data_IF_479476374859
#
_entry.id   IF_479476374859
#
_cell.length_a   1.000
_cell.length_b   1.000
_cell.length_c   1.000
_cell.angle_alpha   90.00
_cell.angle_beta   90.00
_cell.angle_gamma   90.00
#
_symmetry.space_group_name_H-M   'P 1'
#
loop_
_entity.id
_entity.type
_entity.pdbx_description
1 polymer ?
#
# COMPACT_ATOMS: atom_id res chain seq x y z
N UNK A 1 18.91 -10.49 -24.60
CA UNK A 1 18.71 -10.19 -23.25
C UNK A 1 18.00 -8.80 -22.98
N UNK A 2 17.53 -8.75 -22.37
CA UNK A 2 16.83 -7.08 -21.97
C UNK A 2 17.13 -7.22 -20.71
N UNK A 3 18.19 -6.72 -20.40
CA UNK A 3 18.02 -6.55 -18.64
C UNK A 3 17.11 -5.76 -18.31
N UNK A 4 16.42 -5.95 -17.31
CA UNK A 4 15.52 -5.45 -16.08
C UNK A 4 16.18 -5.05 -15.31
N UNK A 5 16.11 -3.72 -14.43
CA UNK A 5 16.73 -3.35 -13.22
C UNK A 5 15.35 -3.46 -12.29
N UNK A 6 15.56 -4.15 -11.11
CA UNK A 6 14.66 -4.32 -9.78
C UNK A 6 15.19 -4.01 -8.65
N UNK A 7 14.31 -2.30 -8.49
CA UNK A 7 14.72 -1.64 -7.37
C UNK A 7 13.83 -2.00 -6.29
N UNK A 8 14.68 -2.43 -4.90
CA UNK A 8 14.10 -2.31 -3.86
C UNK A 8 13.95 -0.99 -3.11
N UNK A 9 12.88 -0.28 -2.80
CA UNK A 9 12.57 1.05 -2.00
C UNK A 9 13.02 0.87 -1.06
N UNK A 10 14.16 1.42 -0.78
CA UNK A 10 14.68 1.32 0.78
C UNK A 10 14.03 2.49 1.73
N UNK A 11 12.86 3.14 1.42
CA UNK A 11 12.17 3.58 2.51
C UNK A 11 10.86 2.88 2.91
N UNK A 12 10.93 2.75 4.33
CA UNK A 12 9.58 1.72 4.99
C UNK A 12 8.43 2.94 4.70
N UNK A 13 7.08 2.01 4.16
CA UNK A 13 6.23 2.79 4.07
C UNK A 13 5.51 3.12 5.07
N UNK A 14 4.95 4.27 5.91
CA UNK A 14 4.67 4.60 6.49
C UNK A 14 2.46 5.01 6.43
N UNK A 15 1.49 4.15 7.38
CA UNK A 15 0.66 3.93 7.26
C UNK A 15 -0.22 4.07 8.59
N UNK A 16 -0.53 5.20 8.72
CA UNK A 16 -1.95 5.39 9.87
C UNK A 16 -3.16 4.74 9.42
N UNK A 17 -3.35 4.14 10.85
CA UNK A 17 -4.62 3.61 11.14
C UNK A 17 -5.67 3.80 12.04
N UNK A 18 -6.13 4.67 11.80
CA UNK A 18 -7.25 5.17 13.24
C UNK A 18 -8.50 4.10 13.23
N UNK A 19 -9.05 3.53 14.32
CA UNK A 19 -9.85 2.44 14.66
C UNK A 19 -10.49 3.38 15.87
N UNK A 20 -12.18 2.97 15.46
CA UNK A 20 -12.94 3.76 16.34
C UNK A 20 -13.46 2.09 17.56
N UNK A 21 -12.90 1.47 17.80
CA UNK A 21 -13.08 0.49 18.40
C UNK A 21 -12.20 -0.64 17.95
N UNK A 22 -11.82 -1.75 19.00
CA UNK A 22 -11.09 -2.98 19.14
C UNK A 22 -12.24 -4.23 17.90
N UNK A 23 -12.20 -4.74 17.16
CA UNK A 23 -12.66 -5.55 16.43
C UNK A 23 -12.00 -6.18 15.48
N UNK A 24 -11.79 -7.64 14.99
CA UNK A 24 -11.45 -8.44 14.61
C UNK A 24 -10.87 -8.05 13.12
N UNK A 25 -11.53 -7.05 12.59
CA UNK A 25 -10.89 -6.07 10.95
C UNK A 25 -9.57 -5.75 11.41
N UNK A 26 -9.54 -4.76 12.63
CA UNK A 26 -8.61 -4.15 12.66
C UNK A 26 -6.98 -5.45 13.06
N UNK A 27 -7.79 -6.30 13.77
CA UNK A 27 -6.53 -7.11 14.38
C UNK A 27 -5.88 -7.79 13.08
N UNK A 28 -6.51 -8.42 12.24
CA UNK A 28 -6.12 -9.27 11.16
C UNK A 28 -5.82 -8.04 10.11
N UNK A 29 -6.03 -6.92 9.97
CA UNK A 29 -5.02 -5.91 8.92
C UNK A 29 -4.03 -5.30 9.31
N UNK A 30 -3.63 -5.29 10.62
CA UNK A 30 -2.40 -4.85 11.34
C UNK A 30 -1.64 -6.58 11.31
N UNK A 31 -1.87 -8.03 11.62
CA UNK A 31 -1.29 -8.60 11.15
C UNK A 31 -0.70 -9.02 9.89
N UNK A 32 -1.67 -8.56 9.17
CA UNK A 32 -0.94 -8.62 7.54
C UNK A 32 0.19 -7.87 7.09
N UNK A 33 -0.30 -6.55 7.56
CA UNK A 33 1.12 -5.62 7.47
C UNK A 33 2.37 -5.68 8.08
N UNK A 34 2.03 -6.48 9.32
CA UNK A 34 3.29 -7.19 9.86
C UNK A 34 3.97 -8.23 9.00
N UNK A 35 3.45 -8.84 8.49
CA UNK A 35 4.16 -10.02 7.32
C UNK A 35 4.72 -9.05 6.34
N UNK A 36 4.86 -7.75 5.90
CA UNK A 36 5.73 -7.32 4.85
C UNK A 36 6.28 -6.40 5.73
N UNK A 37 7.98 -6.35 5.58
CA UNK A 37 9.18 -5.66 6.00
C UNK A 37 8.98 -4.39 5.52
N UNK A 38 8.78 -3.77 4.68
CA UNK A 38 8.35 -2.57 3.64
C UNK A 38 7.14 -1.87 4.37
N UNK A 39 6.14 -2.56 5.17
CA UNK A 39 5.26 -1.68 5.44
C UNK A 39 4.93 -0.89 7.10
N UNK A 40 5.08 -0.05 7.70
CA UNK A 40 5.03 0.42 9.04
C UNK A 40 3.34 1.22 9.51
N UNK A 41 3.00 0.08 9.96
CA UNK A 41 1.04 0.37 10.32
C UNK A 41 1.27 0.90 11.57
N UNK A 42 1.26 2.36 11.84
CA UNK A 42 1.36 3.32 13.45
C UNK A 42 -0.51 3.33 13.41
N UNK A 43 -0.98 2.89 14.64
CA UNK A 43 -1.96 2.48 14.82
C UNK A 43 -2.49 3.23 15.89
N UNK A 44 -3.70 4.17 15.56
CA UNK A 44 -4.35 5.08 16.79
C UNK A 44 -5.77 4.23 17.49
N UNK A 45 -5.67 3.41 18.08
CA UNK A 45 -7.43 2.54 18.70
C UNK A 45 -7.77 3.04 19.31
N UNK A 46 -9.30 3.53 19.30
CA UNK A 46 -10.16 3.96 20.57
C UNK A 46 -10.72 2.85 21.55
N UNK A 47 -10.07 2.72 22.12
CA UNK A 47 -10.54 1.60 23.51
C UNK A 47 -11.69 1.90 24.50
N UNK A 48 -12.02 2.73 24.30
CA UNK A 48 -13.11 3.41 25.32
C UNK A 48 -13.57 5.08 25.38
N UNK A 49 -14.16 5.70 26.06
CA UNK A 49 -14.14 7.10 26.16
C UNK A 49 -12.98 8.08 26.64
N UNK A 50 -12.59 8.58 25.70
CA UNK A 50 -10.94 9.68 25.76
C UNK A 50 -9.74 8.34 26.14
N UNK A 51 -10.10 6.57 25.93
CA UNK A 51 -9.01 6.08 26.30
C UNK A 51 -8.57 5.59 24.79
N UNK A 52 -7.33 5.97 24.55
CA UNK A 52 -6.66 5.00 23.47
C UNK A 52 -5.66 4.15 23.33
N UNK A 53 -5.40 3.19 22.72
CA UNK A 53 -4.22 2.15 22.58
C UNK A 53 -2.73 2.83 21.19
N UNK A 54 -2.26 3.11 21.36
CA UNK A 54 -1.26 3.53 20.34
C UNK A 54 -0.08 2.49 20.19
N UNK A 55 -0.09 2.15 18.81
CA UNK A 55 1.18 1.06 18.70
C UNK A 55 1.63 1.63 17.18
N UNK A 56 2.75 1.21 16.92
CA UNK A 56 3.98 1.55 15.86
C UNK A 56 4.82 2.93 15.98
N UNK A 57 4.40 3.47 16.86
CA UNK A 57 4.51 4.86 17.14
C UNK A 57 6.29 4.89 17.38
N UNK A 58 6.97 5.79 16.95
CA UNK A 58 8.41 5.98 17.01
C UNK A 58 8.58 6.76 18.60
N UNK A 59 7.49 7.40 18.55
CA UNK A 59 7.56 8.59 20.14
C UNK A 59 6.57 8.75 20.77
N UNK A 60 6.46 8.87 21.96
CA UNK A 60 5.53 8.79 23.10
C UNK A 60 4.51 10.33 22.69
N UNK A 61 5.18 10.79 21.65
CA UNK A 61 4.35 12.54 21.44
C UNK A 61 3.52 12.18 20.36
N UNK A 62 4.32 11.12 19.69
CA UNK A 62 3.69 10.52 17.94
C UNK A 62 1.93 10.16 18.93
N UNK A 63 0.65 10.91 17.97
CA UNK A 63 -0.10 10.64 18.00
C UNK A 63 -1.23 10.71 19.94
N UNK A 64 -0.59 11.89 20.48
CA UNK A 64 -0.50 12.11 22.15
C UNK A 64 -1.75 12.92 21.86
N UNK A 65 -1.78 14.03 21.23
CA UNK A 65 -2.95 14.54 20.92
C UNK A 65 -4.27 14.06 20.30
N UNK A 66 -4.06 12.52 19.66
CA UNK A 66 -5.20 12.28 18.77
C UNK A 66 -4.88 12.18 17.40
N UNK A 67 -5.86 12.50 16.37
CA UNK A 67 -5.38 12.03 15.05
C UNK A 67 -4.92 13.74 14.43
N UNK A 68 -3.93 13.88 14.03
CA UNK A 68 -2.92 15.14 13.28
C UNK A 68 -3.46 15.68 13.36
N UNK A 69 -3.36 17.19 13.52
CA UNK A 69 -4.15 18.65 13.44
C UNK A 69 -2.86 19.33 12.65
N UNK A 70 -1.68 18.98 12.23
CA UNK A 70 -1.19 19.69 11.46
C UNK A 70 -0.36 19.10 10.22
N UNK A 71 0.28 20.04 9.21
CA UNK A 71 0.31 19.26 7.80
C UNK A 71 1.82 18.03 8.74
N UNK A 72 2.55 18.41 9.25
CA UNK A 72 3.75 18.73 9.49
C UNK A 72 3.34 16.99 10.31
N UNK A 73 2.30 16.98 11.06
CA UNK A 73 2.19 15.53 11.92
C UNK A 73 1.96 14.63 10.57
N UNK A 74 0.31 14.98 10.05
CA UNK A 74 -0.09 13.52 9.23
C UNK A 74 0.55 13.17 7.93
N UNK A 75 1.41 14.92 7.00
CA UNK A 75 1.87 14.68 6.26
C UNK A 75 3.36 13.73 5.97
N UNK A 76 4.02 13.20 6.96
CA UNK A 76 5.44 12.45 7.27
C UNK A 76 4.57 10.99 6.73
N UNK A 77 3.21 10.63 7.15
CA UNK A 77 2.54 9.31 6.75
C UNK A 77 2.53 9.28 4.73
N UNK A 78 2.39 8.19 4.61
CA UNK A 78 2.53 7.69 3.21
C UNK A 78 0.83 7.01 2.53
N UNK A 79 -0.22 6.96 3.89
CA UNK A 79 -1.31 6.74 3.81
C UNK A 79 -1.97 6.68 4.85
N UNK A 80 -3.60 6.77 5.04
CA UNK A 80 -4.56 7.39 5.86
C UNK A 80 -5.53 6.37 5.57
N UNK A 81 -5.83 5.70 6.73
CA UNK A 81 -7.20 4.42 7.07
C UNK A 81 -8.04 5.29 7.84
N UNK A 82 -8.95 5.27 7.61
CA UNK A 82 -10.10 5.69 8.63
C UNK A 82 -10.88 4.33 8.77
N UNK A 83 -11.08 3.64 9.85
CA UNK A 83 -11.77 2.22 10.28
C UNK A 83 -13.25 2.56 10.25
N UNK A 84 -13.48 2.26 12.12
CA UNK A 84 -15.18 2.56 11.68
C UNK A 84 -15.26 3.78 12.51
N UNK A 85 -14.86 4.90 12.35
CA UNK A 85 -15.13 6.27 12.84
C UNK A 85 -16.49 7.07 12.78
N UNK A 86 -16.68 7.86 13.49
CA UNK A 86 -17.84 8.96 13.50
C UNK A 86 -17.05 10.19 13.36
N UNK A 87 -18.05 11.08 12.24
CA UNK A 87 -17.64 12.66 12.28
C UNK A 87 -17.24 13.46 13.27
N UNK A 88 -18.21 13.18 14.60
CA UNK A 88 -17.91 13.83 15.23
C UNK A 88 -16.52 13.99 16.42
N UNK A 89 -15.69 13.12 15.52
CA UNK A 89 -14.32 12.40 16.13
C UNK A 89 -13.25 13.42 15.95
N UNK A 90 -13.70 14.24 14.70
CA UNK A 90 -12.55 15.37 14.15
C UNK A 90 -13.52 17.02 14.09
N UNK A 91 -12.05 17.46 13.70
CA UNK A 91 -12.29 19.04 13.64
C UNK A 91 -12.89 19.36 12.08
N UNK A 92 -13.82 20.47 11.72
CA UNK A 92 -13.74 20.56 9.88
C UNK A 92 -12.13 20.51 9.29
N UNK A 93 -11.07 21.37 10.14
CA UNK A 93 -9.58 21.83 10.02
C UNK A 93 -9.44 20.54 9.59
N UNK A 94 -9.01 19.69 10.56
CA UNK A 94 -8.97 18.28 10.52
C UNK A 94 -9.50 17.20 9.12
N UNK A 95 -10.77 17.55 8.90
CA UNK A 95 -11.08 17.09 7.71
C UNK A 95 -10.22 17.31 6.90
N UNK A 96 -10.46 18.61 6.53
CA UNK A 96 -9.74 19.81 5.60
C UNK A 96 -8.23 19.27 4.95
N UNK A 97 -7.51 19.16 6.38
CA UNK A 97 -6.05 18.66 6.48
C UNK A 97 -6.17 17.59 5.75
N UNK A 98 -6.72 16.37 5.71
CA UNK A 98 -6.98 15.35 5.17
C UNK A 98 -7.04 15.51 3.78
N UNK A 99 -8.13 16.08 3.28
CA UNK A 99 -8.04 16.20 1.83
C UNK A 99 -7.25 16.73 1.57
N UNK A 100 -5.93 18.02 1.82
CA UNK A 100 -5.27 18.29 1.60
C UNK A 100 -4.15 17.39 1.10
N UNK A 101 -3.53 16.39 2.44
CA UNK A 101 -3.55 15.00 2.41
C UNK A 101 -3.16 14.42 1.25
N UNK A 102 -4.39 13.55 0.66
CA UNK A 102 -4.72 13.48 -0.49
C UNK A 102 -4.11 14.25 -1.66
N UNK A 103 -4.55 15.47 -1.42
CA UNK A 103 -4.55 16.31 -2.99
C UNK A 103 -3.34 16.67 -3.42
N UNK A 104 -3.07 17.10 -1.83
CA UNK A 104 -1.85 17.79 -2.79
C UNK A 104 -0.62 17.26 -2.03
N UNK A 105 0.01 16.54 -0.71
CA UNK A 105 0.88 15.75 -0.66
C UNK A 105 0.71 13.89 -1.36
N UNK A 106 -0.58 14.13 -1.89
CA UNK A 106 -0.40 12.53 -2.09
C UNK A 106 -0.57 11.12 -1.95
N UNK A 107 -0.86 11.67 -0.78
CA UNK A 107 -1.13 10.54 0.18
C UNK A 107 -2.21 9.31 -0.19
N UNK A 108 -2.06 8.14 -0.03
CA UNK A 108 -3.49 7.14 0.03
C UNK A 108 -4.46 7.58 0.75
N UNK A 109 -5.59 7.05 0.82
CA UNK A 109 -6.77 7.07 1.68
C UNK A 109 -7.45 5.97 1.39
N UNK A 110 -7.63 5.05 2.93
CA UNK A 110 -8.60 4.04 2.30
C UNK A 110 -9.88 4.58 3.66
N UNK A 111 -10.98 4.59 3.50
CA UNK A 111 -12.13 4.48 4.27
C UNK A 111 -12.93 3.12 4.44
N UNK A 112 -12.44 2.43 6.11
CA UNK A 112 -13.32 0.80 5.90
C UNK A 112 -14.52 1.07 6.51
N UNK A 113 -15.35 -0.12 5.67
CA UNK A 113 -16.38 -0.30 5.91
C UNK A 113 -16.39 -0.62 8.16
N UNK A 114 -17.55 -0.40 8.70
CA UNK A 114 -18.04 -0.14 9.86
C UNK A 114 -19.60 -0.24 10.69
N UNK A 115 -20.16 0.19 11.61
CA UNK A 115 -20.86 0.05 11.97
C UNK A 115 -21.74 1.46 12.17
N UNK A 116 -21.01 2.76 12.03
CA UNK A 116 -20.66 3.96 11.68
C UNK A 116 -19.68 4.65 10.55
N UNK A 117 -18.83 3.64 10.24
CA UNK A 117 -18.64 4.39 8.56
C UNK A 117 -19.30 4.55 7.94
N UNK A 118 -18.54 5.55 6.82
CA UNK A 118 -19.53 6.08 5.79
C UNK A 118 -20.79 6.75 6.19
N UNK A 119 -20.91 6.98 7.89
CA UNK A 119 -22.26 7.42 8.50
C UNK A 119 -22.28 8.58 7.54
N UNK A 120 -23.96 9.26 7.43
CA UNK A 120 -24.35 10.35 7.39
C UNK A 120 -23.34 11.82 7.49
N UNK A 121 -23.10 11.79 8.90
CA UNK A 121 -22.27 12.91 9.60
C UNK A 121 -21.33 13.43 8.37
N UNK A 122 -20.67 12.40 7.28
CA UNK A 122 -19.49 12.56 6.79
C UNK A 122 -19.99 13.31 5.40
N UNK A 123 -21.60 13.78 5.15
CA UNK A 123 -21.84 13.96 3.97
C UNK A 123 -22.15 15.64 4.11
N UNK A 124 -21.25 16.29 2.59
CA UNK A 124 -21.02 17.48 2.77
C UNK A 124 -19.68 17.99 3.35
N UNK A 125 -19.19 16.91 3.83
CA UNK A 125 -17.72 17.25 4.23
C UNK A 125 -16.14 17.03 3.50
N UNK A 126 -15.26 18.00 3.63
CA UNK A 126 -14.03 17.50 2.89
C UNK A 126 -13.76 15.97 2.56
N UNK A 127 -14.20 14.75 3.39
CA UNK A 127 -13.82 13.82 3.25
C UNK A 127 -14.57 12.62 1.79
N UNK A 128 -16.37 13.61 1.68
CA UNK A 128 -16.81 13.22 0.54
C UNK A 128 -16.37 13.44 -0.71
N UNK A 129 -15.75 14.43 -0.88
CA UNK A 129 -15.20 14.99 -1.83
C UNK A 129 -14.27 13.99 -2.59
N UNK A 130 -13.42 12.97 -1.70
CA UNK A 130 -12.72 12.29 -2.28
C UNK A 130 -12.41 11.01 -2.40
N UNK A 131 -13.86 10.80 -1.40
CA UNK A 131 -14.22 9.16 -1.56
C UNK A 131 -14.50 8.89 -3.02
N UNK A 132 -14.39 7.64 -3.62
CA UNK A 132 -14.69 7.52 -5.09
C UNK A 132 -16.44 6.89 -5.04
N UNK A 133 -17.20 6.77 -3.90
CA UNK A 133 -18.32 6.78 -4.16
C UNK A 133 -19.13 8.14 -3.06
N UNK A 134 -20.31 8.24 -3.75
CA UNK A 134 -21.05 9.08 -2.87
C UNK A 134 -21.71 8.97 -1.64
N UNK A 135 -22.43 9.88 -1.15
CA UNK A 135 -22.54 9.12 0.64
C UNK A 135 -24.10 9.53 0.03
N UNK A 136 -24.80 9.01 1.14
CA UNK A 136 -26.52 9.14 0.36
C UNK A 136 -27.10 8.96 1.95
N UNK A 137 -27.82 9.82 2.50
CA UNK A 137 -28.55 9.69 3.82
C UNK A 137 -29.38 8.44 3.63
N UNK A 138 -29.46 8.31 4.67
CA UNK A 138 -30.58 7.23 5.18
C UNK A 138 -32.11 6.97 4.95
N UNK A 139 -32.87 8.03 5.10
CA UNK A 139 -33.36 8.43 4.73
C UNK A 139 -34.20 8.06 2.86
N UNK A 140 -33.02 8.66 1.97
CA UNK A 140 -33.94 8.42 0.79
C UNK A 140 -33.14 6.95 0.28
N UNK A 141 -32.44 6.24 0.98
CA UNK A 141 -32.36 4.67 0.69
C UNK A 141 -33.90 3.99 0.64
N UNK A 142 -33.64 2.90 0.00
CA UNK A 142 -34.93 1.82 -0.06
C UNK A 142 -35.16 1.18 1.28
N UNK A 143 -36.49 1.06 1.94
CA UNK A 143 -36.19 0.28 3.50
C UNK A 143 -35.17 -1.05 3.35
N UNK A 144 -35.32 -1.84 2.41
CA UNK A 144 -34.61 -2.85 2.04
C UNK A 144 -32.62 -2.32 2.60
N UNK A 145 -32.43 -1.32 2.30
CA UNK A 145 -31.26 -0.89 2.50
C UNK A 145 -31.04 0.29 3.50
N UNK A 146 -32.03 0.52 4.13
CA UNK A 146 -31.51 0.82 4.96
C UNK A 146 -31.14 -0.02 6.83
N UNK A 147 -30.45 1.33 7.56
CA UNK A 147 -29.83 0.50 8.53
C UNK A 147 -28.39 -0.28 7.80
N UNK A 148 -28.27 -0.16 6.76
CA UNK A 148 -26.89 -1.14 6.22
C UNK A 148 -28.06 -2.33 6.51
N UNK A 149 -27.24 -2.94 5.27
CA UNK A 149 -27.69 -4.76 5.61
C UNK A 149 -26.25 -5.19 6.28
N UNK A 150 -26.95 -5.26 7.48
CA UNK A 150 -25.99 -5.96 8.98
C UNK A 150 -24.64 -5.21 8.27
N UNK A 151 -24.88 -3.94 9.29
CA UNK A 151 -23.57 -2.98 9.35
C UNK A 151 -22.53 -3.82 10.48
N UNK A 152 -21.34 -4.04 10.05
CA UNK A 152 -20.24 -4.44 10.58
C UNK A 152 -20.46 -5.66 10.79
N UNK A 153 -19.61 -6.13 12.17
CA UNK A 153 -19.54 -7.70 12.80
C UNK A 153 -20.91 -8.14 12.90
N UNK A 154 -21.62 -7.31 13.12
CA UNK A 154 -23.72 -7.39 13.46
C UNK A 154 -23.35 -9.23 13.07
N UNK A 155 -24.14 -10.17 13.62
CA UNK A 155 -24.40 -11.44 13.42
C UNK A 155 -25.48 -11.56 12.86
N UNK A 156 -26.48 -10.67 12.24
CA UNK A 156 -27.56 -10.84 11.76
C UNK A 156 -27.52 -10.07 10.28
N UNK A 157 -26.47 -9.65 9.66
CA UNK A 157 -25.89 -9.08 8.51
C UNK A 157 -25.89 -10.32 7.69
N UNK A 158 -26.48 -10.52 6.61
CA UNK A 158 -26.54 -11.25 5.27
C UNK A 158 -25.01 -11.40 4.73
N UNK A 159 -24.87 -12.90 4.37
CA UNK A 159 -23.65 -13.14 3.98
C UNK A 159 -23.88 -12.94 2.15
N UNK A 160 -22.36 -12.59 1.75
CA UNK A 160 -22.51 -12.55 0.14
C UNK A 160 -20.99 -12.63 -0.07
N UNK A 161 -20.68 -13.78 -1.20
CA UNK A 161 -19.61 -13.19 -1.70
C UNK A 161 -19.46 -11.91 -2.95
N UNK A 162 -18.35 -11.15 -2.64
CA UNK A 162 -18.45 -10.25 -3.27
C UNK A 162 -17.64 -10.66 -5.19
N UNK A 163 -18.54 -10.20 -6.15
CA UNK A 163 -18.48 -10.40 -7.41
C UNK A 163 -17.42 -9.27 -8.00
N UNK A 164 -16.57 -9.88 -8.86
CA UNK A 164 -15.28 -8.97 -9.35
C UNK A 164 -15.46 -8.43 -10.44
N UNK A 165 -15.67 -7.08 -10.83
CA UNK A 165 -15.75 -6.35 -12.39
C UNK A 165 -14.96 -7.09 -13.28
N UNK A 166 -14.76 -6.54 -14.63
CA UNK A 166 -14.04 -6.97 -15.17
C UNK A 166 -12.31 -5.89 -14.96
N UNK A 167 -12.30 -4.77 -14.14
CA UNK A 167 -11.42 -3.85 -13.63
C UNK A 167 -10.59 -4.88 -12.58
N UNK A 168 -11.63 -5.09 -11.84
CA UNK A 168 -11.33 -5.88 -10.47
C UNK A 168 -10.69 -7.04 -10.63
N UNK A 169 -10.85 -7.86 -12.16
CA UNK A 169 -10.14 -8.96 -12.23
C UNK A 169 -8.98 -8.48 -12.93
N UNK A 170 -8.71 -7.80 -13.88
CA UNK A 170 -7.57 -7.39 -13.90
C UNK A 170 -6.17 -6.18 -13.23
N UNK A 171 -7.08 -6.02 -11.90
CA UNK A 171 -6.55 -5.44 -10.87
C UNK A 171 -5.44 -5.73 -10.13
N UNK A 172 -4.36 -5.88 -10.03
CA UNK A 172 -2.90 -6.17 -9.27
C UNK A 172 -3.50 -6.28 -7.61
N UNK A 173 -4.37 -5.46 -7.34
CA UNK A 173 -4.67 -5.30 -5.93
C UNK A 173 -5.77 -6.72 -5.67
N UNK A 174 -6.06 -7.21 -6.40
CA UNK A 174 -7.12 -8.00 -6.38
C UNK A 174 -6.34 -9.61 -7.00
N UNK A 175 -5.49 -9.46 -7.07
CA UNK A 175 -4.59 -10.34 -7.82
C UNK A 175 -3.89 -11.30 -6.40
N UNK A 176 -4.73 -12.88 -6.47
CA UNK A 176 -4.43 -13.35 -5.32
C UNK A 176 -3.28 -14.67 -5.83
N UNK A 177 -3.04 -14.96 -6.91
CA UNK A 177 -2.50 -15.71 -7.82
C UNK A 177 -2.02 -15.01 -8.88
N UNK A 178 -0.94 -15.88 -9.72
CA UNK A 178 0.00 -15.53 -10.72
C UNK A 178 -0.82 -15.84 -12.02
N UNK A 179 -1.36 -16.80 -11.79
CA UNK A 179 -2.24 -17.46 -12.90
C UNK A 179 -3.71 -16.86 -12.93
N UNK A 180 -4.23 -16.80 -13.62
CA UNK A 180 -5.52 -15.83 -14.06
C UNK A 180 -6.63 -17.09 -13.48
N UNK A 181 -6.84 -18.33 -14.15
CA UNK A 181 -7.57 -19.65 -13.48
C UNK A 181 -7.65 -19.65 -11.88
N UNK A 182 -6.41 -19.86 -11.43
CA UNK A 182 -5.92 -19.61 -10.02
C UNK A 182 -6.41 -19.11 -9.32
N UNK A 183 -6.55 -17.49 -9.66
CA UNK A 183 -6.83 -16.32 -8.91
C UNK A 183 -8.35 -16.29 -9.05
N UNK A 184 -8.83 -17.19 -9.91
CA UNK A 184 -10.95 -16.60 -10.48
C UNK A 184 -10.62 -17.97 -9.39
N UNK A 185 -10.41 -19.06 -8.92
CA UNK A 185 -11.18 -20.04 -8.48
C UNK A 185 -10.78 -19.71 -7.00
N UNK A 186 -9.43 -18.96 -6.14
CA UNK A 186 -8.89 -18.38 -5.08
C UNK A 186 -10.41 -17.69 -4.78
N UNK A 187 -11.03 -16.31 -5.63
CA UNK A 187 -11.63 -15.90 -5.84
C UNK A 187 -13.30 -16.59 -5.14
N UNK A 188 -13.63 -17.72 -5.85
CA UNK A 188 -15.10 -18.19 -5.66
C UNK A 188 -14.85 -19.12 -4.65
N UNK A 189 -13.51 -19.21 -4.35
CA UNK A 189 -13.49 -20.15 -3.45
C UNK A 189 -13.25 -19.46 -1.77
N UNK A 190 -13.32 -17.79 -1.88
CA UNK A 190 -12.96 -16.84 -0.40
C UNK A 190 -14.65 -17.28 0.72
N UNK A 191 -14.73 -17.45 1.37
CA UNK A 191 -15.49 -17.48 2.26
C UNK A 191 -16.34 -15.99 2.27
N UNK A 192 -17.68 -16.52 2.70
CA UNK A 192 -18.22 -14.97 2.41
C UNK A 192 -18.09 -14.04 3.27
N UNK A 193 -18.47 -12.96 2.70
CA UNK A 193 -18.65 -11.46 3.52
C UNK A 193 -19.55 -11.36 4.40
N UNK A 194 -19.93 -10.92 5.53
CA UNK A 194 -21.22 -10.50 6.26
C UNK A 194 -21.69 -9.02 6.52
N UNK A 195 -22.02 -8.61 5.72
CA UNK A 195 -22.53 -7.16 5.71
C UNK A 195 -21.94 -6.24 5.04
N UNK A 196 -22.83 -4.97 4.79
CA UNK A 196 -21.97 -3.81 3.71
C UNK A 196 -22.90 -2.59 3.98
N UNK A 197 -21.72 -1.58 4.30
CA UNK A 197 -21.90 -0.29 4.35
C UNK A 197 -23.09 0.38 3.09
N UNK A 198 -23.85 0.74 3.03
CA UNK A 198 -24.34 0.72 1.63
C UNK A 198 -24.56 3.01 1.60
N UNK A 199 -23.61 2.98 0.21
CA UNK A 199 -23.10 4.30 -0.08
C UNK A 199 -24.11 4.27 -1.62
N UNK A 200 -23.65 5.59 -1.91
CA UNK A 200 -24.42 5.73 -3.30
C UNK A 200 -23.91 5.15 -4.63
N UNK A 201 -24.19 6.23 -5.81
CA UNK A 201 -22.44 5.03 -6.52
C UNK A 201 -21.74 5.90 -6.75
N UNK A 202 -20.83 5.00 -7.55
CA UNK A 202 -19.44 5.33 -7.78
C UNK A 202 -19.43 6.61 -8.23
N UNK A 203 -18.65 7.37 -8.21
CA UNK A 203 -18.78 8.67 -8.57
C UNK A 203 -17.66 8.99 -10.10
N UNK A 204 -18.19 9.42 -10.64
CA UNK A 204 -17.42 9.84 -11.90
C UNK A 204 -16.25 9.68 -11.94
N UNK A 205 -15.24 8.73 -12.68
CA UNK A 205 -13.91 8.56 -12.80
C UNK A 205 -13.25 7.96 -11.38
N UNK A 206 -14.36 7.08 -10.55
CA UNK A 206 -13.81 6.16 -9.76
C UNK A 206 -14.09 4.72 -10.49
N UNK A 207 -13.33 3.96 -10.06
CA UNK A 207 -12.88 2.50 -10.58
C UNK A 207 -13.66 1.49 -9.32
N UNK A 208 -14.66 0.74 -10.25
CA UNK A 208 -15.20 -0.59 -9.00
C UNK A 208 -14.55 -1.43 -9.58
N UNK A 209 -13.82 -2.18 -8.69
CA UNK A 209 -13.28 -3.77 -8.62
C UNK A 209 -13.94 -4.60 -7.79
N UNK A 210 -14.75 -4.31 -6.99
CA UNK A 210 -15.53 -5.59 -6.41
C UNK A 210 -17.38 -5.07 -5.99
N UNK A 211 -18.46 -5.40 -6.62
CA UNK A 211 -19.73 -5.68 -6.46
C UNK A 211 -20.44 -6.32 -5.67
N UNK A 212 -21.55 -6.12 -4.85
CA UNK A 212 -22.23 -6.97 -4.32
C UNK A 212 -23.44 -7.92 -5.21
N UNK A 213 -23.63 -8.89 -5.41
CA UNK A 213 -23.96 -10.47 -5.84
C UNK A 213 -25.50 -9.66 -6.40
N UNK A 214 -26.14 -9.11 -5.28
CA UNK A 214 -27.89 -9.19 -5.48
C UNK A 214 -27.88 -8.16 -5.27
N UNK A 215 -27.67 -6.64 -4.30
CA UNK A 215 -28.29 -5.47 -4.07
C UNK A 215 -27.96 -4.67 -4.91
N UNK A 216 -28.54 -3.89 -5.31
CA UNK A 216 -28.64 -2.43 -5.83
C UNK A 216 -29.12 -1.36 -5.60
N UNK A 217 -28.64 -0.28 -5.69
CA UNK A 217 -29.51 1.32 -5.87
C UNK A 217 -29.67 1.53 -6.89
N UNK A 218 -30.55 1.84 -7.35
CA UNK A 218 -30.90 3.01 -8.75
C UNK A 218 -30.49 2.32 -9.77
N UNK A 219 -31.06 1.27 -9.80
CA UNK A 219 -30.22 -0.02 -10.84
C UNK A 219 -28.82 -0.28 -11.36
N UNK A 220 -27.94 0.22 -10.14
CA UNK A 220 -26.24 -0.04 -10.49
C UNK A 220 -26.26 -1.08 -8.75
N UNK A 221 -25.20 -1.91 -9.25
CA UNK A 221 -24.76 -2.92 -8.31
C UNK A 221 -24.47 -2.22 -7.61
N UNK A 222 -24.17 -2.50 -5.72
CA UNK A 222 -23.88 -1.47 -5.04
C UNK A 222 -22.34 -1.89 -4.75
N UNK A 223 -21.17 -1.24 -5.10
CA UNK A 223 -20.10 -0.63 -4.74
C UNK A 223 -19.45 -1.87 -3.08
N UNK A 224 -18.45 -2.78 -3.35
CA UNK A 224 -18.15 -3.53 -2.15
C UNK A 224 -16.55 -2.30 -2.43
N UNK A 225 -15.92 -2.90 -3.17
CA UNK A 225 -14.65 -2.32 -3.12
C UNK A 225 -14.42 -1.09 -4.68
N UNK A 226 -14.09 0.22 -4.18
CA UNK A 226 -14.08 0.91 -5.58
C UNK A 226 -12.64 2.14 -4.84
N UNK A 227 -12.05 2.71 -5.82
CA UNK A 227 -11.07 3.55 -5.97
C UNK A 227 -11.32 4.93 -6.55
N UNK A 228 -10.55 5.60 -6.37
CA UNK A 228 -10.08 7.10 -7.72
C UNK A 228 -8.85 7.60 -7.23
N UNK A 229 -8.56 8.59 -8.48
CA UNK A 229 -7.46 9.57 -8.23
C UNK A 229 -8.07 10.27 -7.45
N UNK A 230 -7.64 11.10 -6.62
CA UNK A 230 -8.08 12.52 -6.53
C UNK A 230 -6.64 13.37 -5.85
N UNK A 231 -6.60 14.56 -6.99
CA UNK A 231 -5.65 15.43 -7.07
C UNK A 231 -3.96 14.77 -7.07
N UNK A 232 -3.47 14.63 -6.77
CA UNK A 232 -1.88 13.52 -6.56
C UNK A 232 -2.01 12.78 -5.93
N UNK A 233 -2.94 12.11 -5.09
CA UNK A 233 -3.02 11.01 -4.15
C UNK A 233 -4.27 10.03 -4.86
N UNK A 234 -4.55 9.18 -3.72
CA UNK A 234 -5.38 8.05 -4.21
C UNK A 234 -6.23 7.63 -2.96
N UNK A 235 -7.80 7.35 -3.27
CA UNK A 235 -8.66 7.21 -2.43
C UNK A 235 -9.38 5.70 -2.61
N UNK A 236 -9.46 5.02 -1.83
CA UNK A 236 -10.17 3.50 -1.88
C UNK A 236 -11.54 3.77 -0.65
N UNK A 237 -12.35 2.90 -0.83
CA UNK A 237 -13.62 2.81 -0.20
C UNK A 237 -13.58 1.17 -0.02
N UNK A 238 -13.57 0.54 0.76
CA UNK A 238 -13.99 -0.83 1.25
C UNK A 238 -14.96 -1.25 2.19
N UNK A 239 -16.67 -1.20 1.64
CA UNK A 239 -17.55 -1.05 2.33
C UNK A 239 -18.21 -2.06 3.38
N UNK A 240 -17.04 -2.65 3.69
CA UNK A 240 -17.60 -4.15 4.77
C UNK A 240 -16.23 -3.79 5.43
N UNK A 241 -16.47 -4.46 6.81
CA UNK A 241 -15.77 -4.62 7.71
C UNK A 241 -15.07 -6.08 8.33
N UNK A 242 -15.80 -7.26 7.36
CA UNK A 242 -15.38 -8.19 7.37
C UNK A 242 -14.47 -9.37 6.74
N UNK A 243 -13.51 -8.56 6.19
CA UNK A 243 -12.54 -9.74 5.57
C UNK A 243 -11.97 -10.53 5.99
N UNK A 244 -11.78 -10.11 7.49
CA UNK A 244 -11.20 -11.38 8.52
C UNK A 244 -11.68 -12.58 8.89
N UNK A 245 -12.87 -12.73 7.86
CA UNK A 245 -13.94 -13.90 7.95
C UNK A 245 -13.18 -15.05 6.59
N UNK A 246 -12.24 -14.01 6.02
CA UNK A 246 -11.06 -14.85 5.16
C UNK A 246 -10.15 -15.81 5.61
N UNK A 247 -9.55 -15.11 6.68
CA UNK A 247 -8.32 -15.68 7.53
C UNK A 247 -9.08 -16.94 8.29
N UNK A 248 -10.16 -16.43 8.96
CA UNK A 248 -11.08 -17.41 9.93
C UNK A 248 -11.37 -18.66 9.48
N UNK A 249 -12.13 -18.15 8.32
CA UNK A 249 -12.86 -19.70 7.67
C UNK A 249 -12.01 -20.33 6.73
N UNK A 250 -10.75 -20.27 6.43
CA UNK A 250 -10.08 -20.92 5.40
C UNK A 250 -8.99 -21.79 6.18
N UNK A 251 -8.07 -22.68 6.02
CA UNK A 251 -7.19 -23.65 6.68
C UNK A 251 -6.00 -22.56 7.32
N UNK A 252 -5.69 -22.54 8.00
CA UNK A 252 -4.33 -21.76 8.68
C UNK A 252 -3.11 -21.39 7.71
N UNK A 253 -2.93 -22.11 7.02
CA UNK A 253 -1.49 -21.57 5.74
C UNK A 253 -1.90 -21.13 4.63
N UNK A 254 -3.34 -20.89 4.47
CA UNK A 254 -3.99 -19.85 3.42
C UNK A 254 -3.17 -18.58 3.70
N UNK A 255 -2.88 -18.04 3.06
CA UNK A 255 -2.03 -16.63 2.67
C UNK A 255 -2.99 -15.30 1.88
N UNK A 256 -4.33 -16.11 1.70
CA UNK A 256 -5.17 -15.02 1.02
C UNK A 256 -5.69 -13.71 1.29
N UNK A 257 -5.82 -13.93 2.60
CA UNK A 257 -6.43 -12.99 3.19
C UNK A 257 -4.92 -11.82 3.65
N UNK A 258 -3.67 -12.42 3.79
CA UNK A 258 -2.62 -11.41 4.25
C UNK A 258 -1.92 -10.44 3.10
N UNK A 259 -2.43 -11.84 1.73
CA UNK A 259 -2.13 -11.26 0.36
C UNK A 259 -2.61 -9.89 0.03
N UNK A 260 -4.06 -9.79 -0.04
CA UNK A 260 -4.68 -9.03 -0.04
C UNK A 260 -5.12 -7.41 -0.12
N UNK A 261 -4.67 -7.97 1.80
CA UNK A 261 -4.18 -6.76 2.75
C UNK A 261 -2.62 -5.99 2.09
N UNK A 262 -1.61 -6.45 1.82
CA UNK A 262 -0.50 -6.48 1.19
C UNK A 262 -0.60 -5.32 0.07
N UNK A 263 -1.21 -5.72 -0.63
CA UNK A 263 -1.37 -5.56 -2.27
C UNK A 263 -2.05 -4.06 -1.70
N UNK A 264 -3.20 -4.55 -1.66
CA UNK A 264 -4.22 -3.14 -0.89
C UNK A 264 -3.42 -1.47 -0.40
N UNK A 265 -2.52 -2.31 1.04
CA UNK A 265 -2.16 -1.30 1.62
C UNK A 265 -0.62 -0.61 0.50
N UNK A 266 -0.42 -1.64 -0.09
CA UNK A 266 1.15 -0.70 -0.93
C UNK A 266 0.62 -0.15 -2.09
N UNK A 267 -0.66 -0.49 -2.94
CA UNK A 267 -1.59 0.59 -3.71
C UNK A 267 -1.51 1.50 -3.17
N UNK A 268 -2.14 1.33 -1.98
CA UNK A 268 -2.10 3.04 -1.43
C UNK A 268 -1.42 3.94 -1.36
N UNK A 269 0.31 3.23 -1.02
CA UNK A 269 1.12 3.86 -1.04
C UNK A 269 1.85 4.38 -1.64
N UNK A 270 2.14 3.19 -2.69
CA UNK A 270 3.14 3.19 -3.87
C UNK A 270 3.55 4.45 -4.88
N UNK A 271 2.10 5.82 -4.81
CA UNK A 271 2.25 6.97 -5.16
C UNK A 271 2.50 7.98 -4.35
N UNK A 272 2.80 7.88 -3.45
CA UNK A 272 3.06 9.19 -2.30
C UNK A 272 4.20 9.72 -2.83
N UNK A 273 4.15 10.54 -2.87
CA UNK A 273 5.60 11.30 -3.66
C UNK A 273 6.59 11.23 -2.04
N UNK A 274 7.89 11.45 -2.27
CA UNK A 274 8.77 11.56 -1.33
C UNK A 274 9.42 12.95 -1.35
N UNK A 275 9.61 13.21 -0.17
CA UNK A 275 10.16 15.31 0.12
C UNK A 275 11.44 15.23 -1.36
N UNK A 276 12.13 14.24 -1.56
CA UNK A 276 12.49 14.31 -3.26
C UNK A 276 12.40 13.49 -4.20
N UNK A 277 11.86 13.59 -4.90
CA UNK A 277 11.62 13.10 -6.21
C UNK A 277 12.73 13.26 -7.29
N UNK A 278 13.44 11.83 -7.93
CA UNK A 278 14.31 11.86 -8.79
C UNK A 278 13.50 11.30 -9.92
N UNK A 279 14.06 12.25 -10.87
CA UNK A 279 13.42 11.81 -12.19
C UNK A 279 14.55 11.51 -13.08
N UNK A 280 13.94 10.16 -14.07
CA UNK A 280 14.87 10.26 -15.53
C UNK A 280 14.00 10.24 -16.70
N UNK A 281 14.25 10.13 -17.93
CA UNK A 281 13.78 10.46 -19.25
C UNK A 281 13.29 8.85 -19.27
N UNK A 282 14.32 8.12 -19.10
CA UNK A 282 14.42 6.31 -19.21
C UNK A 282 15.11 6.01 -18.37
N UNK A 283 15.44 4.71 -18.28
CA UNK A 283 15.77 4.13 -16.97
C UNK A 283 16.86 2.67 -17.74
N UNK A 284 17.14 3.25 -18.97
CA UNK A 284 18.12 2.64 -19.64
C UNK A 284 18.94 3.86 -20.88
N UNK A 285 20.09 3.94 -20.68
CA UNK A 285 21.11 4.70 -21.29
C UNK A 285 22.09 3.75 -21.90
N UNK A 286 22.68 4.27 -23.17
CA UNK A 286 24.35 3.88 -24.07
C UNK A 286 25.30 4.07 -22.76
N UNK A 287 26.39 3.70 -23.08
CA UNK A 287 27.63 3.69 -22.44
C UNK A 287 28.49 5.26 -23.00
N UNK A 288 28.55 6.52 -22.35
CA UNK A 288 28.81 7.07 -23.05
C UNK A 288 27.32 8.14 -23.17
N UNK A 289 26.46 7.81 -22.75
CA UNK A 289 25.30 9.02 -23.14
C UNK A 289 25.25 10.33 -22.09
N UNK A 290 24.68 11.12 -22.69
CA UNK A 290 24.27 12.41 -21.54
C UNK A 290 23.32 11.66 -20.89
N UNK A 291 23.14 11.86 -19.30
CA UNK A 291 21.83 11.42 -18.47
C UNK A 291 21.70 12.84 -17.68
N UNK A 292 20.38 13.07 -18.29
CA UNK A 292 19.68 14.66 -17.36
C UNK A 292 18.58 13.99 -16.66
N UNK A 293 19.05 14.36 -15.39
CA UNK A 293 18.34 13.82 -13.98
C UNK A 293 17.88 15.35 -13.41
N UNK A 294 16.32 14.71 -13.40
CA UNK A 294 15.54 15.78 -12.58
C UNK A 294 15.45 16.08 -11.08
N UNK A 295 15.23 16.70 -10.22
CA UNK A 295 15.17 15.98 -8.76
C UNK A 295 13.75 17.54 -8.45
N UNK A 296 12.56 16.85 -7.65
CA UNK A 296 11.68 17.64 -7.33
C UNK A 296 11.97 17.59 -5.88
N UNK A 297 11.85 18.99 -5.40
CA UNK A 297 12.12 18.83 -4.15
C UNK A 297 11.00 20.00 -3.41
N UNK A 298 10.44 19.28 -1.93
CA UNK A 298 9.46 20.14 -1.43
C UNK A 298 9.60 19.59 -0.36
N UNK A 299 8.56 21.15 0.20
CA UNK A 299 9.33 21.38 2.47
C UNK A 299 8.41 20.30 3.24
N UNK A 300 8.09 20.58 3.65
CA UNK A 300 7.52 19.27 4.71
C UNK A 300 5.66 19.71 4.48
N UNK A 301 5.34 20.70 4.15
CA UNK A 301 3.55 20.86 3.80
C UNK A 301 3.85 20.49 2.27
N UNK A 302 4.69 19.96 1.47
CA UNK A 302 4.67 19.04 0.21
C UNK A 302 4.33 20.37 -0.58
N UNK A 303 5.08 21.93 -0.60
CA UNK A 303 5.27 22.72 -1.20
C UNK A 303 6.32 23.14 -1.82
N UNK A 304 6.45 23.07 -3.41
CA UNK A 304 7.38 23.03 -4.60
C UNK A 304 8.82 24.13 -3.59
N UNK A 305 10.11 23.88 -3.22
CA UNK A 305 11.06 24.64 -2.59
C UNK A 305 12.09 25.38 -3.42
N UNK A 306 12.10 26.58 -4.23
CA UNK A 306 13.10 26.80 -5.10
C UNK A 306 14.45 27.71 -4.62
N UNK A 307 14.48 27.52 -3.33
CA UNK A 307 16.15 28.10 -2.67
C UNK A 307 16.51 27.17 -1.98
N UNK A 308 16.37 25.90 -2.26
CA UNK A 308 17.47 24.57 -1.87
C UNK A 308 18.39 24.47 -2.44
N UNK A 309 19.70 24.05 -1.69
CA UNK A 309 20.70 23.90 -2.19
C UNK A 309 20.51 22.35 -2.37
N UNK A 310 21.26 21.33 -3.28
CA UNK A 310 20.41 20.24 -4.02
C UNK A 310 21.67 19.33 -4.76
N UNK A 311 22.06 18.55 -4.15
CA UNK A 311 23.37 17.90 -4.51
C UNK A 311 22.97 16.38 -5.19
N UNK A 312 23.49 16.02 -6.34
CA UNK A 312 23.37 14.55 -6.84
C UNK A 312 24.49 14.16 -6.63
N UNK A 313 24.26 13.19 -6.02
CA UNK A 313 25.61 12.02 -6.10
C UNK A 313 25.10 10.59 -6.74
N UNK A 314 26.44 10.65 -7.83
CA UNK A 314 26.26 9.40 -8.86
C UNK A 314 27.06 8.74 -8.09
N UNK A 315 27.04 7.37 -8.20
CA UNK A 315 27.95 5.89 -8.03
C UNK A 315 27.40 4.95 -9.28
N UNK A 316 28.08 5.00 -9.42
CA UNK A 316 29.13 4.60 -10.79
C UNK A 316 29.24 2.68 -10.42
N UNK A 317 29.08 1.84 -11.57
CA UNK A 317 28.97 0.65 -11.51
C UNK A 317 30.27 0.04 -10.59
N UNK A 318 31.67 0.56 -10.48
CA UNK A 318 33.16 0.66 -9.97
C UNK A 318 33.24 1.02 -8.52
N UNK A 319 31.99 1.71 -8.09
CA UNK A 319 31.60 2.62 -6.79
C UNK A 319 32.83 3.52 -7.02
N UNK A 320 33.06 4.21 -8.24
CA UNK A 320 33.15 6.05 -8.23
C UNK A 320 32.52 6.77 -7.89
N UNK A 321 32.58 7.57 -7.26
CA UNK A 321 31.44 8.68 -7.01
C UNK A 321 32.23 9.78 -7.01
N UNK A 322 30.90 10.52 -7.72
CA UNK A 322 30.80 12.33 -8.20
C UNK A 322 29.86 12.79 -7.84
N UNK A 323 30.00 14.33 -7.02
CA UNK A 323 28.98 14.35 -6.56
C UNK A 323 29.00 15.84 -7.30
N UNK A 324 27.17 16.03 -7.89
CA UNK A 324 27.61 17.19 -8.66
C UNK A 324 26.44 18.32 -8.34
N UNK A 325 26.42 19.19 -7.92
CA UNK A 325 25.28 20.55 -7.96
C UNK A 325 24.23 20.90 -8.71
N UNK A 326 23.29 20.65 -8.16
CA UNK A 326 22.19 20.49 -9.14
C UNK A 326 21.52 22.35 -9.23
N UNK A 327 21.04 22.80 -10.41
CA UNK A 327 20.61 24.15 -10.99
C UNK A 327 18.87 23.97 -10.88
N UNK A 328 18.78 25.12 -10.58
CA UNK A 328 17.04 25.48 -10.18
C UNK A 328 16.54 25.70 -11.33
N UNK A 329 15.43 24.81 -11.84
CA UNK A 329 14.91 24.91 -13.45
C UNK A 329 14.07 26.61 -13.52
N UNK A 330 14.39 27.60 -13.93
CA UNK A 330 13.78 29.22 -14.19
C UNK A 330 12.02 28.78 -14.19
N UNK A 331 11.78 27.67 -15.20
CA UNK A 331 10.40 27.50 -15.63
C UNK A 331 9.89 26.97 -14.57
N UNK A 332 9.83 26.17 -13.78
CA UNK A 332 9.34 25.19 -12.56
C UNK A 332 9.85 24.84 -11.70
N UNK A 333 9.10 26.26 -10.45
CA UNK A 333 9.65 26.09 -8.95
C UNK A 333 9.77 24.65 -8.23
N UNK A 334 10.42 24.37 -7.73
CA UNK A 334 11.12 23.41 -6.84
C UNK A 334 11.78 22.22 -7.75
N UNK A 335 11.39 22.66 -9.23
CA UNK A 335 12.61 21.43 -9.94
C UNK A 335 13.72 21.80 -9.99
N UNK A 336 14.93 21.12 -9.84
CA UNK A 336 16.20 20.81 -9.77
C UNK A 336 16.95 20.28 -11.31
N UNK A 337 18.07 20.74 -12.01
CA UNK A 337 18.17 19.77 -13.04
C UNK A 337 19.93 19.65 -12.88
N UNK A 338 20.63 18.31 -13.38
CA UNK A 338 21.59 18.26 -13.43
C UNK A 338 22.25 17.02 -14.63
N UNK A 339 23.13 17.51 -15.31
CA UNK A 339 23.15 16.22 -16.29
C UNK A 339 25.14 16.06 -15.99
N UNK A 340 25.49 14.32 -16.63
CA UNK A 340 26.51 13.94 -16.20
C UNK A 340 26.95 12.99 -17.40
N UNK A 341 27.44 12.09 -18.02
CA UNK A 341 27.96 11.61 -18.91
C UNK A 341 27.97 9.73 -18.00
N UNK A 342 27.15 8.88 -18.80
CA UNK A 342 27.23 7.53 -17.98
C UNK A 342 28.67 6.70 -18.83
N UNK A 343 30.22 6.83 -18.17
CA UNK A 343 30.90 6.58 -18.94
C UNK A 343 31.21 4.97 -18.60
N UNK A 344 30.29 4.47 -17.76
CA UNK A 344 30.83 2.99 -17.61
C UNK A 344 29.25 1.83 -17.86
N UNK A 345 29.49 0.91 -18.80
CA UNK A 345 28.70 -0.05 -18.43
C UNK A 345 27.94 -0.34 -17.25
N UNK A 346 27.20 -0.97 -16.66
CA UNK A 346 26.70 -1.18 -15.38
C UNK A 346 25.45 -0.46 -14.28
N UNK A 347 25.22 -0.53 -13.39
CA UNK A 347 24.52 -0.07 -12.57
C UNK A 347 25.24 0.98 -12.12
N UNK A 348 23.97 2.08 -12.13
CA UNK A 348 24.33 3.58 -11.69
C UNK A 348 23.61 3.85 -10.77
N UNK A 349 23.88 4.24 -9.52
CA UNK A 349 23.27 4.88 -8.54
C UNK A 349 22.84 6.34 -8.20
N UNK A 350 22.29 6.70 -8.01
CA UNK A 350 21.57 8.55 -7.93
C UNK A 350 20.99 8.29 -6.80
N UNK A 351 21.53 9.18 -6.01
CA UNK A 351 21.34 9.80 -4.91
C UNK A 351 20.96 11.41 -4.49
N UNK A 352 19.93 12.03 -4.61
CA UNK A 352 19.45 13.52 -4.44
C UNK A 352 19.27 13.95 -3.19
N UNK A 353 20.05 15.14 -2.61
CA UNK A 353 20.31 14.87 -1.27
C UNK A 353 19.79 16.65 -1.73
N UNK A 354 18.58 17.37 -0.08
CA UNK A 354 18.47 18.84 -0.19
C UNK A 354 18.90 19.50 1.14
N UNK A 355 19.62 20.53 1.35
CA UNK A 355 19.35 21.27 2.34
C UNK A 355 19.12 22.79 2.01
N UNK A 356 18.33 22.97 3.22
CA UNK A 356 17.79 24.62 3.29
C UNK A 356 16.67 24.38 3.05
N UNK A 357 15.65 24.84 3.93
CA UNK A 357 14.02 24.87 3.85
C UNK A 357 13.56 23.46 4.02
N UNK A 358 13.88 22.29 4.48
CA UNK A 358 13.73 21.41 5.11
C UNK A 358 13.71 21.20 6.16
N UNK A 359 13.67 21.06 7.70
CA UNK A 359 13.56 20.73 9.11
C UNK A 359 14.54 19.12 9.14
N UNK A 360 14.57 18.65 7.76
CA UNK A 360 15.15 17.10 7.50
C UNK A 360 15.86 17.03 6.11
N UNK A 361 17.33 16.77 6.37
CA UNK A 361 17.83 16.40 4.66
C UNK A 361 16.69 15.03 3.94
N UNK A 362 16.60 15.89 3.24
CA UNK A 362 15.47 15.07 2.11
C UNK A 362 16.57 14.38 1.34
N UNK A 363 16.02 12.84 1.46
CA UNK A 363 16.79 12.03 0.07
C UNK A 363 16.25 11.50 -0.75
N UNK A 364 16.45 11.44 -1.84
CA UNK A 364 15.65 10.68 -2.91
C UNK A 364 16.23 10.05 -3.87
N UNK A 365 16.33 8.37 -3.86
CA UNK A 365 17.29 7.82 -4.58
C UNK A 365 16.80 7.02 -6.49
N UNK A 366 17.25 6.61 -7.37
CA UNK A 366 17.18 6.33 -8.45
C UNK A 366 18.41 4.99 -8.92
N UNK A 367 17.86 4.51 -9.17
CA UNK A 367 18.76 3.57 -10.20
C UNK A 367 18.52 3.51 -11.74
N UNK A 368 19.63 3.77 -12.48
CA UNK A 368 19.48 3.23 -14.09
C UNK A 368 20.78 2.16 -14.73
N UNK A 369 20.25 1.21 -15.52
CA UNK A 369 21.29 0.97 -15.88
C UNK A 369 21.63 1.51 -17.75
N UNK A 370 23.46 1.31 -16.97
CA UNK A 370 24.24 1.74 -18.56
C UNK A 370 24.57 0.72 -18.93
N UNK A 371 24.32 0.37 -20.34
CA UNK A 371 24.77 -0.86 -21.17
C UNK A 371 25.87 -0.20 -22.59
N UNK A 372 26.04 -0.84 -22.95
CA UNK A 372 27.20 -0.68 -24.05
C UNK A 372 25.96 -0.74 -25.60
N UNK A 373 25.86 -0.15 -26.41
CA UNK A 373 25.31 0.33 -27.44
C UNK A 373 25.69 -1.20 -27.90
N UNK A 374 25.12 -2.36 -27.93
CA UNK A 374 25.11 -3.77 -28.55
C UNK A 374 25.34 -3.53 -30.04
N UNK A 375 26.51 -3.20 -31.07
CA UNK A 375 26.53 -3.42 -32.02
C UNK A 375 26.07 -4.02 -33.02
N UNK A 376 26.31 -5.61 -32.31
CA UNK A 376 26.10 -6.91 -32.43
C UNK A 376 24.44 -7.48 -32.87
N UNK A 377 23.67 -6.41 -32.33
CA UNK A 377 21.94 -6.97 -33.03
C UNK A 377 21.67 -6.26 -34.47
N UNK A 378 22.72 -6.48 -35.56
CA UNK A 378 22.05 -6.25 -37.07
C UNK A 378 22.95 -7.56 -38.02
N UNK A 379 23.22 -9.04 -36.50
CA UNK A 379 22.92 -10.41 -37.11
C UNK A 379 21.82 -10.73 -36.44
N UNK A 380 20.94 -11.79 -37.61
CA UNK A 380 19.97 -12.39 -37.29
C UNK A 380 19.70 -12.52 -35.79
N UNK A 381 18.63 -11.66 -34.92
CA UNK A 381 18.41 -11.65 -33.46
C UNK A 381 17.54 -13.43 -33.49
N UNK A 382 18.08 -14.73 -33.82
CA UNK A 382 18.00 -15.81 -33.38
C UNK A 382 18.79 -16.19 -32.06
N UNK A 383 17.14 -16.42 -30.84
CA UNK A 383 17.53 -16.81 -29.80
C UNK A 383 18.28 -18.23 -29.86
N UNK A 384 19.60 -18.44 -28.77
CA UNK A 384 20.02 -19.28 -28.83
C UNK A 384 19.26 -20.39 -27.30
N UNK A 385 18.22 -20.56 -27.42
CA UNK A 385 17.68 -21.03 -26.33
C UNK A 385 18.48 -21.99 -25.34
N UNK A 386 19.02 -23.62 -26.34
CA UNK A 386 19.76 -24.15 -25.29
C UNK A 386 20.98 -23.58 -24.94
N UNK A 387 21.96 -22.55 -25.68
CA UNK A 387 22.98 -22.08 -24.71
C UNK A 387 22.40 -21.01 -23.79
N UNK A 388 21.41 -20.53 -23.49
CA UNK A 388 20.71 -19.91 -22.57
C UNK A 388 20.22 -21.11 -21.19
N UNK A 389 19.63 -22.25 -21.52
CA UNK A 389 19.70 -22.96 -20.76
C UNK A 389 20.49 -23.52 -20.08
N UNK A 390 21.69 -23.51 -21.12
CA UNK A 390 23.08 -24.24 -20.51
C UNK A 390 23.81 -23.33 -19.35
N UNK A 391 24.01 -21.79 -19.78
CA UNK A 391 24.30 -20.75 -19.01
C UNK A 391 24.01 -20.64 -17.67
N UNK A 392 22.87 -21.01 -17.64
CA UNK A 392 21.75 -20.83 -16.49
C UNK A 392 21.93 -22.15 -15.28
N UNK A 393 22.08 -23.09 -15.90
CA UNK A 393 22.49 -24.67 -15.57
C UNK A 393 23.61 -24.20 -14.53
N UNK A 394 24.79 -23.99 -15.66
CA UNK A 394 26.11 -23.57 -15.09
C UNK A 394 26.33 -22.96 -13.51
N UNK A 395 25.32 -22.17 -14.03
CA UNK A 395 25.37 -20.92 -13.11
C UNK A 395 24.45 -20.96 -12.07
N UNK A 396 24.08 -22.50 -11.89
CA UNK A 396 23.30 -22.96 -10.48
C UNK A 396 21.92 -22.00 -10.75
N UNK A 397 21.49 -21.71 -11.33
CA UNK A 397 20.23 -20.80 -11.96
C UNK A 397 19.40 -21.22 -13.01
N UNK A 398 18.19 -20.89 -13.56
CA UNK A 398 17.08 -21.34 -14.19
C UNK A 398 16.99 -20.11 -15.42
N UNK A 399 16.53 -20.92 -16.34
CA UNK A 399 15.75 -20.06 -17.65
C UNK A 399 14.66 -19.86 -17.71
N UNK A 400 14.32 -18.45 -17.95
CA UNK A 400 12.76 -18.25 -18.25
C UNK A 400 12.91 -17.56 -19.23
N UNK A 401 11.52 -18.28 -20.32
CA UNK A 401 11.44 -17.78 -21.22
C UNK A 401 10.56 -16.20 -21.33
N UNK A 402 10.02 -15.48 -22.07
CA UNK A 402 8.85 -14.90 -21.83
C UNK A 402 7.83 -15.16 -20.93
N UNK A 403 7.07 -16.38 -21.51
CA UNK A 403 6.11 -16.59 -21.50
C UNK A 403 6.27 -17.46 -19.50
N UNK A 404 7.12 -17.23 -19.47
CA UNK A 404 7.51 -17.97 -17.91
C UNK A 404 8.11 -17.00 -17.09
N UNK A 405 8.26 -15.80 -17.78
CA UNK A 405 9.32 -14.85 -16.99
C UNK A 405 8.20 -14.32 -15.68
N UNK A 406 7.09 -15.03 -15.76
CA UNK A 406 6.44 -14.53 -14.56
C UNK A 406 6.56 -14.99 -13.01
N UNK A 407 7.20 -16.50 -13.52
CA UNK A 407 7.61 -17.72 -12.06
C UNK A 407 9.10 -17.07 -12.06
N UNK A 408 9.50 -16.11 -12.10
CA UNK A 408 11.01 -15.66 -12.14
C UNK A 408 10.27 -14.82 -10.78
N UNK A 409 9.09 -13.98 -11.00
CA UNK A 409 8.81 -12.95 -9.56
C UNK A 409 8.96 -14.63 -7.95
N UNK A 410 8.45 -15.50 -8.42
CA UNK A 410 8.38 -16.52 -7.62
C UNK A 410 9.75 -17.06 -7.07
N UNK A 411 10.63 -17.01 -7.73
CA UNK A 411 12.59 -17.78 -7.26
C UNK A 411 12.98 -15.94 -6.81
N UNK A 412 12.60 -14.87 -7.03
CA UNK A 412 13.01 -13.69 -6.73
C UNK A 412 12.96 -13.26 -5.10
N UNK A 413 11.53 -13.78 -5.18
CA UNK A 413 10.93 -13.86 -3.42
C UNK A 413 10.94 -15.14 -2.43
N UNK A 414 12.26 -15.63 -3.01
CA UNK A 414 12.85 -16.79 -2.20
C UNK A 414 13.86 -16.89 -1.69
N UNK A 415 14.97 -15.98 -2.92
CA UNK A 415 16.42 -16.04 -2.31
C UNK A 415 16.55 -14.74 -1.94
N UNK A 416 16.30 -13.64 -1.80
CA UNK A 416 16.30 -12.19 -1.30
C UNK A 416 15.67 -12.47 0.38
N UNK A 417 16.45 -12.99 1.67
CA UNK A 417 16.81 -11.96 3.16
C UNK A 417 16.97 -13.24 3.69
N UNK A 418 17.96 -13.25 4.29
CA UNK A 418 18.50 -14.16 5.45
C UNK A 418 17.46 -13.52 6.34
N UNK A 419 16.39 -14.37 6.06
CA UNK A 419 15.66 -13.92 7.12
C UNK A 419 15.86 -15.03 8.67
N UNK A 420 16.29 -14.05 9.54
CA UNK A 420 16.35 -15.06 11.11
C UNK A 420 14.43 -15.11 11.35
N UNK A 421 14.16 -16.33 11.02
CA UNK A 421 12.62 -16.49 10.96
C UNK A 421 12.40 -16.51 12.65
N UNK A 422 11.85 -15.94 13.52
CA UNK A 422 11.73 -16.03 14.33
C UNK A 422 10.61 -16.82 14.26
N UNK A 423 10.72 -18.08 14.81
CA UNK A 423 9.26 -18.89 14.96
C UNK A 423 8.81 -18.85 16.38
N UNK A 424 7.41 -18.53 16.69
CA UNK A 424 6.35 -18.25 17.35
C UNK A 424 5.98 -19.75 16.99
N UNK A 425 6.45 -20.61 18.04
CA UNK A 425 5.23 -21.38 18.26
C UNK A 425 4.43 -21.03 19.41
N UNK A 426 3.01 -20.97 18.61
CA UNK A 426 2.20 -20.95 19.61
C UNK A 426 1.72 -22.12 20.31
N UNK A 427 2.51 -22.23 22.02
CA UNK A 427 2.52 -23.27 22.49
C UNK A 427 1.11 -23.35 23.56
N UNK A 428 0.00 -22.28 23.06
CA UNK A 428 -1.74 -22.51 23.73
C UNK A 428 -2.34 -23.60 23.21
N UNK A 429 -1.84 -24.26 21.58
CA UNK A 429 -2.73 -25.01 21.12
C UNK A 429 -2.13 -26.68 21.56
N UNK A 430 -1.04 -26.80 22.03
CA UNK A 430 -0.39 -28.12 22.40
C UNK A 430 -0.67 -28.61 23.43
N UNK A 431 -1.53 -29.63 23.06
CA UNK A 431 -2.19 -30.87 24.60
C UNK A 431 -1.69 -30.99 25.39
N UNK A 432 -0.44 -30.93 25.49
CA UNK A 432 0.38 -31.20 26.45
C UNK A 432 0.41 -30.03 27.60
N UNK A 433 0.62 -28.72 27.07
CA UNK A 433 0.46 -27.41 27.95
C UNK A 433 -1.05 -27.39 28.46
N UNK A 434 -2.13 -27.84 28.15
CA UNK A 434 -3.50 -27.59 28.90
C UNK A 434 -3.32 -28.95 29.77
N UNK A 435 -2.98 -30.25 29.39
CA UNK A 435 -3.08 -31.33 30.56
C UNK A 435 -2.44 -31.02 31.86
N UNK A 436 -0.99 -30.12 31.41
CA UNK A 436 -0.16 -29.74 32.68
C UNK A 436 -1.12 -28.60 33.23
N UNK A 437 -1.47 -27.57 33.12
CA UNK A 437 -2.31 -26.94 33.25
C UNK A 437 -3.33 -27.51 34.29
N UNK A 438 -3.86 -28.35 33.53
CA UNK A 438 -5.50 -28.77 34.20
C UNK A 438 -4.55 -29.80 35.46
N UNK A 439 -3.62 -30.31 35.35
CA UNK A 439 -3.26 -31.18 36.31
C UNK A 439 -2.33 -30.57 37.69
N UNK A 440 -1.91 -29.04 37.55
CA UNK A 440 -1.30 -28.29 38.74
C UNK A 440 -2.85 -27.94 38.87
N UNK A 441 -4.07 -27.02 38.07
CA UNK A 441 -5.29 -27.12 38.89
C UNK A 441 -5.94 -28.35 39.82
N UNK A 442 -6.12 -29.46 38.97
CA UNK A 442 -6.43 -30.41 40.22
C UNK A 442 -5.19 -30.84 41.42
N UNK A 443 -4.19 -30.50 41.43
CA UNK A 443 -3.38 -30.97 42.59
C UNK A 443 -3.60 -29.64 43.34
N UNK A 444 -4.03 -28.36 42.95
CA UNK A 444 -4.36 -27.57 43.76
C UNK A 444 -5.52 -27.50 44.43
N UNK A 445 -6.44 -27.83 43.96
CA UNK A 445 -7.31 -28.57 44.32
C UNK A 445 -7.62 -29.94 45.22
N UNK A 446 -6.78 -30.44 45.35
CA UNK A 446 -6.74 -31.97 45.84
C UNK A 446 -5.56 -31.17 47.18
N UNK A 447 -4.99 -30.29 47.15
CA UNK A 447 -3.97 -29.85 48.46
C UNK A 447 -4.80 -29.31 49.54
N UNK A 448 -5.73 -28.44 49.05
CA UNK A 448 -7.25 -27.79 49.76
C UNK A 448 -8.06 -28.66 50.60
#
# INVERSE_FOLDING_TARGET
QLPFLVENPAKELEVLYIEGHPRNEYKFIRRAAETDGALRLKTYLMTGPQKFLRQGIDSARELASGYPSTEQELFKYDAVIFGDLTRSLFTDEQLALTRDFVSRRGGGFLMLGGTTAFDQGFIGTPIEDFLPVSLVNEKYLPPELRGGVGKGDHPTGRTFAPQLTTEGQRSMILRLDIEDEDNQKLWRDMPELQGINVAGHAKPGATVLAVHPTLSFQNEPLPVLAYQRYGRGRTMSLMTATTWRWQMLKPHEDTSHERFWRQLLRWLTVSSPTPVEVLLERNKFSTGDEVKVKARVYDEGYKPVSAATVWLKVTGPDGAVEDIQMQSDIARTGTYLATFTASKSGVHQLEVSSSGGLSTDGYGSLSFLAADSVQEMRGAAVMNRKLMEKIAQVGGGNYYSSETAVLLLRVLNSNQLVYTVIFYLDIWHIAIVFLLLFFCFGLEWLLR
#
